data_IF_075757371174
#
_entry.id   IF_075757371174
#
_cell.length_a   1.000
_cell.length_b   1.000
_cell.length_c   1.000
_cell.angle_alpha   90.00
_cell.angle_beta   90.00
_cell.angle_gamma   90.00
#
_symmetry.space_group_name_H-M   'P 1'
#
loop_
_entity.id
_entity.type
_entity.pdbx_description
1 polymer ?
#
# COMPACT_ATOMS: atom_id res chain seq x y z
N UNK A 1 -18.45 -17.07 15.23
CA UNK A 1 -17.16 -16.89 14.61
C UNK A 1 -17.19 -16.23 13.32
N UNK A 2 -18.35 -15.20 13.30
CA UNK A 2 -18.31 -14.21 12.19
C UNK A 2 -18.38 -12.85 12.32
N UNK A 3 -18.53 -11.85 13.26
CA UNK A 3 -18.48 -10.60 13.46
C UNK A 3 -17.06 -10.12 13.08
N UNK A 4 -15.85 -10.85 13.87
CA UNK A 4 -14.38 -10.26 14.11
C UNK A 4 -13.74 -9.91 12.85
N UNK A 5 -14.48 -10.29 11.57
CA UNK A 5 -14.01 -10.10 10.13
C UNK A 5 -14.52 -8.50 9.82
N UNK A 6 -15.49 -8.11 10.07
CA UNK A 6 -16.30 -6.96 9.54
C UNK A 6 -15.57 -5.75 10.15
N UNK A 7 -14.71 -5.49 11.44
CA UNK A 7 -13.86 -4.91 12.31
C UNK A 7 -12.33 -4.87 12.01
N UNK A 8 -11.95 -5.23 10.73
CA UNK A 8 -10.66 -5.46 10.08
C UNK A 8 -10.64 -4.99 8.88
N UNK A 9 -12.08 -4.80 8.38
CA UNK A 9 -12.27 -4.90 6.82
C UNK A 9 -12.62 -3.21 7.15
N UNK A 10 -12.87 -2.27 8.22
CA UNK A 10 -13.22 -1.18 7.99
C UNK A 10 -12.00 -0.19 8.41
N UNK A 11 -10.24 -0.81 7.98
CA UNK A 11 -9.32 0.10 8.08
C UNK A 11 -8.53 -0.60 6.51
N UNK A 12 -9.16 -1.22 5.58
CA UNK A 12 -9.20 -1.58 4.93
C UNK A 12 -10.04 0.02 3.52
N UNK A 13 -8.58 0.50 3.02
CA UNK A 13 -9.30 1.84 1.54
C UNK A 13 -9.45 0.79 0.51
N UNK A 14 -10.44 0.87 -0.11
CA UNK A 14 -10.38 0.31 -1.33
C UNK A 14 -10.14 1.56 -2.62
N UNK A 15 -9.00 1.02 -3.79
CA UNK A 15 -8.54 2.65 -4.75
C UNK A 15 -9.33 1.66 -6.25
N UNK A 16 -9.72 2.60 -7.05
CA UNK A 16 -9.77 1.59 -8.18
C UNK A 16 -8.59 2.36 -8.90
N UNK A 17 -7.67 1.89 -9.90
CA UNK A 17 -7.16 2.41 -10.60
C UNK A 17 -7.16 3.59 -11.07
N UNK A 18 -8.16 4.19 -11.50
CA UNK A 18 -8.01 6.17 -11.90
C UNK A 18 -7.83 6.55 -10.17
N UNK A 19 -7.58 5.79 -9.35
CA UNK A 19 -7.81 6.82 -7.73
C UNK A 19 -6.46 6.54 -7.41
N UNK A 20 -5.49 5.97 -8.02
CA UNK A 20 -4.18 5.53 -7.71
C UNK A 20 -3.60 7.25 -7.79
N UNK A 21 -3.46 7.50 -9.07
CA UNK A 21 -2.20 9.23 -8.73
C UNK A 21 -3.11 9.86 -8.06
N UNK A 22 -4.02 10.00 -8.06
CA UNK A 22 -4.99 11.56 -6.97
C UNK A 22 -4.78 11.07 -5.37
N UNK A 23 -5.00 9.84 -5.49
CA UNK A 23 -5.03 9.32 -3.38
C UNK A 23 -4.62 8.33 -3.26
N UNK A 24 -4.36 7.31 -4.15
CA UNK A 24 -3.35 5.85 -3.80
C UNK A 24 -2.53 5.82 -3.45
N UNK A 25 -1.36 7.03 -4.05
CA UNK A 25 0.14 7.10 -4.20
C UNK A 25 0.52 7.85 -3.10
N UNK A 26 -0.36 8.63 -2.95
CA UNK A 26 0.36 9.99 -1.29
C UNK A 26 0.16 8.73 -0.09
N UNK A 27 -1.17 7.90 -0.23
CA UNK A 27 -1.47 7.22 0.98
C UNK A 27 -0.08 6.02 1.07
N UNK A 28 -0.01 5.68 -0.01
CA UNK A 28 1.59 4.51 -0.16
C UNK A 28 2.45 5.04 0.18
N UNK A 29 3.27 6.35 -0.41
CA UNK A 29 4.42 7.34 0.05
C UNK A 29 4.22 7.39 1.48
N UNK A 30 2.93 7.86 2.47
CA UNK A 30 2.95 7.79 4.09
C UNK A 30 3.01 6.63 4.61
N UNK A 31 2.54 5.82 4.50
CA UNK A 31 2.75 4.13 5.00
C UNK A 31 4.22 4.10 4.42
N UNK A 32 5.20 3.72 3.13
CA UNK A 32 6.54 4.11 2.93
C UNK A 32 7.81 5.24 3.62
N UNK A 33 7.27 6.27 3.99
CA UNK A 33 7.94 6.96 4.78
C UNK A 33 7.94 6.32 6.89
N UNK A 34 6.86 5.93 6.98
CA UNK A 34 6.42 5.62 8.56
C UNK A 34 7.20 4.07 8.45
N UNK A 35 8.19 3.21 7.53
CA UNK A 35 8.48 2.01 7.59
C UNK A 35 7.77 0.96 7.37
N UNK A 36 6.23 1.13 7.42
CA UNK A 36 5.62 -0.08 7.30
C UNK A 36 5.27 -0.78 6.07
N UNK A 37 4.74 -1.35 5.83
CA UNK A 37 4.85 -2.79 4.89
C UNK A 37 5.68 -2.69 3.79
N UNK A 38 6.84 -2.32 4.00
CA UNK A 38 7.98 -2.13 2.87
C UNK A 38 8.51 -3.16 3.01
N UNK A 39 8.37 -4.16 2.52
CA UNK A 39 8.95 -5.45 2.33
C UNK A 39 10.18 -5.65 1.16
N UNK A 40 10.18 -4.51 0.25
CA UNK A 40 11.67 -4.92 -0.51
C UNK A 40 11.89 -3.57 -0.24
N UNK A 41 13.90 -3.45 0.09
CA UNK A 41 14.52 -2.38 -0.18
C UNK A 41 15.17 -1.87 -1.47
N UNK A 42 15.38 -1.15 -2.46
CA UNK A 42 16.16 -0.92 -4.01
C UNK A 42 16.86 -0.20 -2.92
N UNK A 43 18.15 -0.07 -3.82
CA UNK A 43 19.57 0.32 -3.36
C UNK A 43 19.77 1.28 -4.61
N UNK A 44 19.60 2.97 -5.20
CA UNK A 44 19.23 3.14 -6.50
C UNK A 44 20.97 4.18 -6.14
N UNK A 45 22.02 4.57 -6.76
CA UNK A 45 22.67 4.62 -6.90
C UNK A 45 23.75 5.59 -4.98
N UNK A 46 23.81 4.75 -4.08
CA UNK A 46 23.89 4.44 -3.04
C UNK A 46 23.09 5.02 -1.79
N UNK A 47 21.64 5.53 -2.36
CA UNK A 47 20.39 5.64 -1.44
C UNK A 47 19.70 4.05 -1.47
N UNK A 48 19.02 3.93 0.08
CA UNK A 48 18.49 2.85 -0.23
C UNK A 48 16.89 3.22 0.02
N UNK A 49 15.63 2.93 -0.96
CA UNK A 49 14.66 3.27 -0.73
C UNK A 49 13.70 1.96 -0.47
N UNK A 50 12.97 2.04 0.82
CA UNK A 50 11.68 1.57 0.83
C UNK A 50 10.78 1.42 -0.31
N UNK A 51 10.22 0.43 -0.61
CA UNK A 51 9.01 -0.27 -1.64
C UNK A 51 8.18 -0.78 -0.92
N UNK A 52 6.73 -0.93 -1.17
CA UNK A 52 5.84 -1.76 -1.00
C UNK A 52 5.39 -2.77 -2.06
N UNK A 53 6.26 -3.74 -2.14
CA UNK A 53 5.91 -5.02 -3.14
C UNK A 53 4.80 -5.88 -3.36
N UNK A 54 4.29 -5.91 -1.89
CA UNK A 54 2.58 -6.25 -1.66
C UNK A 54 1.59 -5.47 -1.51
N UNK A 55 1.73 -4.52 -3.00
CA UNK A 55 0.50 -3.27 -3.33
C UNK A 55 0.34 -4.10 -4.69
N UNK A 56 -0.29 -5.06 -3.99
CA UNK A 56 -0.41 -6.11 -5.09
C UNK A 56 -1.88 -4.98 -5.79
N UNK A 57 -1.83 -4.97 -6.88
CA UNK A 57 -2.40 -4.17 -8.09
C UNK A 57 -3.26 -4.97 -8.04
N UNK A 58 -4.65 -5.30 -7.68
CA UNK A 58 -5.38 -6.64 -8.33
C UNK A 58 -6.37 -5.65 -9.20
N UNK A 59 -5.80 -5.05 -10.24
CA UNK A 59 -6.38 -4.16 -11.31
C UNK A 59 -6.51 -5.24 -12.63
N UNK A 60 -7.67 -6.23 -11.97
CA UNK A 60 -8.67 -7.00 -13.20
C UNK A 60 -10.49 -6.64 -13.00
N UNK A 61 -10.61 -6.06 -14.14
CA UNK A 61 -12.22 -5.84 -14.07
C UNK A 61 -12.71 -4.48 -14.17
#
# INVERSE_FOLDING_TARGET
MGEMVLEELEDLMHFSVHDLPSRGYSVMEEIRRQGKLCDVTLKVAGNYMPIILHCYIEAEQ
#
